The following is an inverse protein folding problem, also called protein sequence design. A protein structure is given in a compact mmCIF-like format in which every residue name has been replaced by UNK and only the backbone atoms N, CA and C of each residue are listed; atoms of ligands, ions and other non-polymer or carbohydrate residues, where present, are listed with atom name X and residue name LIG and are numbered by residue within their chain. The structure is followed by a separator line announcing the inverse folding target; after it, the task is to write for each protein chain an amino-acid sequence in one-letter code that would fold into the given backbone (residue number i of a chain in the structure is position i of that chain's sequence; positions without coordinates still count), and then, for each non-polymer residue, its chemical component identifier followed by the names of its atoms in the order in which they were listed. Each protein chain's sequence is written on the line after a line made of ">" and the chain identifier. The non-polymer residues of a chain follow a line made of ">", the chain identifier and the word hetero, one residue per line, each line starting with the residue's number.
data_IF_771629053058
#
_entry.id   IF_771629053058
#
_cell.length_a   1.000
_cell.length_b   1.000
_cell.length_c   1.000
_cell.angle_alpha   90.00
_cell.angle_beta   90.00
_cell.angle_gamma   90.00
#
_symmetry.space_group_name_H-M   'P 1'
#
loop_
_entity.id
_entity.type
_entity.pdbx_description
1 polymer ?
#
# COMPACT_ATOMS: atom_id res chain seq x y z
N UNK A 1 1.72 15.03 -14.21
CA UNK A 1 1.01 13.50 -14.06
C UNK A 1 1.54 12.47 -12.98
N UNK A 2 0.36 11.95 -12.03
CA UNK A 2 0.95 11.20 -11.35
C UNK A 2 0.78 9.16 -11.51
N UNK A 3 1.67 8.77 -11.56
CA UNK A 3 1.00 7.06 -11.58
C UNK A 3 0.19 7.02 -10.83
N UNK A 4 -0.41 6.19 -11.36
CA UNK A 4 -1.82 5.51 -10.06
C UNK A 4 -1.31 4.27 -10.10
N UNK A 5 -1.20 3.63 -8.41
CA UNK A 5 -0.64 2.01 -8.29
C UNK A 5 -1.89 1.54 -7.22
N UNK A 6 -2.19 0.80 -7.00
CA UNK A 6 -3.10 -0.20 -6.33
C UNK A 6 -2.21 -0.64 -5.14
N UNK A 7 -2.22 -0.82 -4.16
CA UNK A 7 -1.58 -1.75 -3.07
C UNK A 7 -2.63 -2.26 -2.64
N UNK A 8 -2.35 -4.06 -3.08
CA UNK A 8 -3.10 -4.67 -2.46
C UNK A 8 -2.67 -5.32 -1.19
N UNK A 9 -3.05 -5.64 -0.04
CA UNK A 9 -3.00 -6.04 0.89
C UNK A 9 -3.85 -6.82 2.03
N UNK A 10 -3.71 -7.51 3.01
CA UNK A 10 -4.64 -8.24 4.10
C UNK A 10 -4.16 -9.51 3.83
N UNK A 11 -5.54 -10.54 3.21
CA UNK A 11 -6.01 -11.59 3.25
C UNK A 11 -6.03 -12.80 4.42
N UNK A 12 -6.69 -13.56 4.38
CA UNK A 12 -7.48 -14.49 5.29
C UNK A 12 -6.29 -15.52 5.21
N UNK A 13 -4.88 -15.21 6.20
CA UNK A 13 -4.34 -15.89 6.86
C UNK A 13 -3.74 -15.26 8.45
N UNK A 14 -2.62 -16.08 9.12
CA UNK A 14 -2.02 -15.33 10.34
C UNK A 14 -1.41 -14.27 10.05
N UNK A 15 -1.24 -14.11 8.64
CA UNK A 15 -0.15 -12.96 8.28
C UNK A 15 -1.00 -11.59 7.95
N UNK A 16 -1.81 -11.51 8.31
CA UNK A 16 -2.97 -10.49 7.98
C UNK A 16 -2.41 -9.05 8.57
N UNK A 17 -2.33 -9.08 9.58
CA UNK A 17 -1.93 -7.85 10.12
C UNK A 17 -0.39 -7.18 9.36
N UNK A 18 0.35 -8.52 9.50
CA UNK A 18 2.04 -8.10 8.93
C UNK A 18 1.52 -7.33 7.57
N UNK A 19 0.78 -8.20 6.90
CA UNK A 19 0.37 -7.79 5.79
C UNK A 19 0.11 -5.94 5.46
N UNK A 20 -1.44 -6.15 6.01
CA UNK A 20 -1.47 -4.35 6.99
C UNK A 20 -0.33 -3.29 7.02
N UNK A 21 0.48 -4.02 8.16
CA UNK A 21 1.35 -2.97 8.67
C UNK A 21 2.44 -2.63 7.44
N UNK A 22 2.76 -3.57 6.70
CA UNK A 22 3.62 -3.62 5.47
C UNK A 22 3.10 -2.43 4.37
N UNK A 23 1.82 -2.45 4.00
CA UNK A 23 1.31 -1.82 3.04
C UNK A 23 1.00 -0.36 3.39
N UNK A 24 0.88 0.05 4.76
CA UNK A 24 0.88 1.08 5.82
C UNK A 24 2.01 1.80 5.38
N UNK A 25 3.51 1.47 5.91
CA UNK A 25 5.13 1.44 5.74
C UNK A 25 5.45 2.22 4.16
N UNK A 26 4.44 1.51 3.10
CA UNK A 26 4.75 2.16 1.65
C UNK A 26 3.99 3.02 1.90
N UNK A 27 2.58 2.92 1.98
CA UNK A 27 1.79 4.38 1.43
C UNK A 27 2.29 5.42 2.22
N UNK A 28 3.04 5.17 3.26
CA UNK A 28 3.96 6.51 4.13
C UNK A 28 5.25 6.96 3.55
N UNK A 29 5.88 6.48 2.58
CA UNK A 29 6.67 6.42 2.65
C UNK A 29 7.77 6.60 0.88
N UNK A 30 6.19 6.31 0.11
CA UNK A 30 5.75 6.39 -1.46
C UNK A 30 6.02 7.78 -1.58
N UNK A 31 6.93 8.01 -2.56
CA UNK A 31 7.24 9.56 -3.55
C UNK A 31 5.92 9.92 -3.74
N UNK A 32 4.77 10.46 -3.02
CA UNK A 32 3.65 11.56 -3.18
C UNK A 32 3.60 12.19 -4.55
N UNK A 33 4.43 12.90 -5.04
CA UNK A 33 4.67 13.26 -6.57
C UNK A 33 4.62 13.05 -7.77
N UNK A 34 5.42 11.83 -7.16
CA UNK A 34 4.88 11.13 -8.84
C UNK A 34 3.96 9.49 -8.71
N UNK A 35 3.21 9.18 -7.69
CA UNK A 35 2.70 8.33 -7.40
C UNK A 35 1.16 8.92 -7.03
N UNK A 36 0.17 8.07 -7.12
CA UNK A 36 -1.23 8.80 -6.49
C UNK A 36 -2.02 6.95 -6.46
N UNK A 37 -1.63 6.87 -4.90
CA UNK A 37 -1.85 5.19 -4.60
C UNK A 37 -3.39 4.99 -4.31
N UNK A 38 -3.81 3.33 -4.67
CA UNK A 38 -5.22 3.34 -3.98
C UNK A 38 -4.77 2.06 -3.37
N UNK A 39 -5.28 2.27 -2.57
CA UNK A 39 -5.13 0.70 -1.00
C UNK A 39 -6.40 0.18 -1.55
N UNK A 40 -6.10 -1.38 -1.32
CA UNK A 40 -7.35 -2.50 -2.17
C UNK A 40 -7.06 -3.19 -1.02
#
# INVERSE_FOLDING_TARGET
>A
MKTKIGIIFGGRSGEHEISIRSAKAVIEQIDKDKYEVIPI
#
